data_IF_277695957864
#
_entry.id   IF_277695957864
#
_cell.length_a   1.000
_cell.length_b   1.000
_cell.length_c   1.000
_cell.angle_alpha   90.00
_cell.angle_beta   90.00
_cell.angle_gamma   90.00
#
_symmetry.space_group_name_H-M   'P 1'
#
loop_
_entity.id
_entity.type
_entity.pdbx_description
1 polymer ?
#
# COMPACT_ATOMS: atom_id res chain seq x y z
N UNK A 1 0.95 31.64 3.28
CA UNK A 1 0.58 31.34 1.59
C UNK A 1 -0.20 31.60 1.08
N UNK A 2 -1.72 31.60 1.58
CA UNK A 2 -2.83 32.11 0.64
C UNK A 2 -3.26 33.06 1.34
N UNK A 3 -2.89 33.14 2.62
CA UNK A 3 -3.23 35.05 3.01
C UNK A 3 -2.11 36.01 2.81
N UNK A 4 -1.06 35.63 1.80
CA UNK A 4 0.08 36.40 1.51
C UNK A 4 -0.49 36.67 0.34
N UNK A 5 -1.24 36.16 -0.51
CA UNK A 5 -1.39 35.71 -1.74
C UNK A 5 -0.21 35.32 -2.56
N UNK A 6 0.09 34.58 -1.96
CA UNK A 6 1.66 33.76 -2.75
C UNK A 6 1.18 32.06 -3.15
N UNK A 7 1.60 31.68 -4.65
CA UNK A 7 1.40 30.66 -4.84
C UNK A 7 2.63 29.56 -4.90
N UNK A 8 2.85 28.52 -4.67
CA UNK A 8 3.90 27.70 -4.91
C UNK A 8 4.26 26.91 -6.57
N UNK A 9 5.32 27.36 -7.07
CA UNK A 9 5.22 27.41 -8.35
C UNK A 9 5.74 25.70 -8.66
N UNK A 10 5.40 25.11 -7.82
CA UNK A 10 5.81 23.46 -7.66
C UNK A 10 4.85 22.68 -7.87
N UNK A 11 3.93 21.61 -8.34
CA UNK A 11 3.18 21.18 -7.96
C UNK A 11 3.15 19.92 -6.51
N UNK A 12 3.93 19.75 -6.31
CA UNK A 12 3.92 19.71 -4.73
C UNK A 12 4.90 20.66 -3.99
N UNK A 13 3.84 21.74 -2.92
CA UNK A 13 4.75 22.73 -2.37
C UNK A 13 5.31 22.40 -1.51
N UNK A 14 5.23 21.35 -1.00
CA UNK A 14 6.06 20.66 0.26
C UNK A 14 6.77 19.80 0.04
N UNK A 15 7.53 19.21 -1.15
CA UNK A 15 7.82 18.00 -1.52
C UNK A 15 9.94 19.20 -1.27
N UNK A 16 10.95 18.49 -1.76
CA UNK A 16 12.67 18.60 -1.56
C UNK A 16 12.36 20.09 -1.81
N UNK A 17 11.84 20.41 -3.10
CA UNK A 17 12.27 21.52 -4.33
C UNK A 17 11.14 22.85 -3.24
N UNK A 18 9.93 21.99 -3.24
CA UNK A 18 8.56 23.62 -2.67
C UNK A 18 9.17 23.54 -1.20
N UNK A 19 9.97 22.60 -0.77
CA UNK A 19 10.28 23.29 0.74
C UNK A 19 11.56 24.27 0.45
N UNK A 20 13.03 24.04 -0.03
CA UNK A 20 13.98 24.65 -0.41
C UNK A 20 13.02 26.24 -1.15
N UNK A 21 12.22 26.43 -1.99
CA UNK A 21 11.71 27.47 -2.49
C UNK A 21 10.90 28.68 -1.43
N UNK A 22 10.08 27.53 -0.24
CA UNK A 22 9.45 28.03 0.95
C UNK A 22 10.56 29.07 1.86
N UNK A 23 11.40 28.23 2.17
CA UNK A 23 12.63 28.92 3.12
C UNK A 23 12.94 30.26 2.56
N UNK A 24 13.34 30.20 1.20
CA UNK A 24 13.57 31.59 0.74
C UNK A 24 12.25 32.42 0.52
N UNK A 25 11.22 32.33 0.76
CA UNK A 25 9.96 33.25 0.85
C UNK A 25 9.85 34.17 2.31
N UNK A 26 10.18 35.26 2.23
CA UNK A 26 10.01 36.36 2.76
C UNK A 26 8.68 36.75 3.70
N UNK A 27 8.32 36.78 4.74
CA UNK A 27 6.92 36.97 5.00
C UNK A 27 6.94 38.17 6.69
N UNK A 28 5.95 37.87 7.13
CA UNK A 28 6.05 39.21 8.89
C UNK A 28 6.67 38.14 9.31
N UNK A 29 6.82 38.97 10.53
CA UNK A 29 8.42 38.72 11.12
C UNK A 29 7.32 37.00 12.10
N UNK A 30 6.19 37.19 12.56
CA UNK A 30 5.26 36.16 13.11
C UNK A 30 5.26 35.15 12.11
N UNK A 31 4.95 35.14 10.63
CA UNK A 31 4.61 34.47 9.99
C UNK A 31 6.08 33.45 9.36
N UNK A 32 7.07 34.66 9.48
CA UNK A 32 8.51 33.47 9.53
C UNK A 32 9.18 32.71 10.67
N UNK A 33 8.08 33.02 11.89
CA UNK A 33 8.57 32.24 12.74
C UNK A 33 7.82 31.29 13.12
N UNK A 34 6.71 31.10 12.48
CA UNK A 34 5.94 29.92 11.92
C UNK A 34 6.14 29.33 11.25
N UNK A 35 7.00 29.59 9.96
CA UNK A 35 7.14 28.86 9.08
C UNK A 35 8.29 28.28 9.38
N UNK A 36 9.18 28.71 10.01
CA UNK A 36 10.96 28.39 10.38
C UNK A 36 10.75 26.78 11.08
N UNK A 37 10.16 27.35 12.38
CA UNK A 37 9.08 26.00 13.00
C UNK A 37 9.02 24.84 12.89
N UNK A 38 7.93 25.15 11.78
CA UNK A 38 7.06 23.96 11.26
C UNK A 38 7.98 23.14 10.57
N UNK A 39 9.21 23.88 9.37
CA UNK A 39 9.94 23.24 9.02
C UNK A 39 10.98 22.69 9.56
N UNK A 40 11.87 23.12 10.55
CA UNK A 40 12.26 22.37 11.44
C UNK A 40 11.35 21.04 12.01
N UNK A 41 9.97 20.68 11.93
CA UNK A 41 9.70 19.67 12.70
C UNK A 41 9.32 18.67 11.43
N UNK A 42 9.12 19.53 10.00
CA UNK A 42 9.52 18.81 9.12
C UNK A 42 10.34 17.94 9.05
N UNK A 43 11.65 18.62 9.02
CA UNK A 43 12.95 18.23 8.69
C UNK A 43 13.11 16.90 9.93
N UNK A 44 12.59 16.90 11.29
CA UNK A 44 12.69 16.08 12.26
C UNK A 44 12.54 15.06 11.87
N UNK A 45 10.76 14.56 11.63
CA UNK A 45 9.95 13.82 11.13
C UNK A 45 10.30 13.45 9.98
N UNK A 46 11.23 13.84 9.12
CA UNK A 46 11.98 12.96 7.50
C UNK A 46 13.46 12.38 8.44
N UNK A 47 14.19 12.99 8.84
CA UNK A 47 14.93 12.43 10.02
C UNK A 47 14.18 10.91 10.83
N UNK A 48 13.64 10.91 11.44
CA UNK A 48 12.90 9.89 12.17
C UNK A 48 12.27 8.78 11.43
N UNK A 49 11.63 8.83 9.84
CA UNK A 49 11.19 8.24 8.82
C UNK A 49 12.25 7.71 8.39
N UNK A 50 13.72 8.49 7.88
CA UNK A 50 15.07 7.75 7.85
C UNK A 50 15.47 6.56 8.86
N UNK A 51 15.31 7.24 9.98
CA UNK A 51 16.03 6.05 11.38
C UNK A 51 15.24 4.96 11.12
N UNK A 52 13.78 4.76 11.02
CA UNK A 52 13.19 3.94 10.95
C UNK A 52 12.91 2.77 9.50
N UNK A 53 13.49 3.65 8.55
CA UNK A 53 13.60 2.78 6.85
C UNK A 53 14.83 2.03 7.32
N UNK A 54 15.83 2.25 8.18
CA UNK A 54 17.31 1.55 8.37
C UNK A 54 16.93 0.86 9.20
N UNK A 55 16.08 0.35 10.02
CA UNK A 55 15.24 -0.61 11.07
C UNK A 55 14.72 -1.84 10.24
N UNK A 56 13.93 -1.55 9.35
CA UNK A 56 13.64 -1.86 8.30
C UNK A 56 13.97 -2.84 7.65
N UNK A 57 15.24 -2.31 6.80
CA UNK A 57 16.55 -2.62 6.26
C UNK A 57 17.04 -3.90 7.42
N UNK A 58 17.32 -3.38 9.09
CA UNK A 58 17.72 -4.47 9.84
C UNK A 58 16.90 -5.63 9.39
N UNK A 59 15.73 -5.47 10.34
CA UNK A 59 14.92 -6.34 10.40
C UNK A 59 14.44 -7.29 8.91
N UNK A 60 15.02 -6.63 7.71
CA UNK A 60 14.51 -7.55 6.59
C UNK A 60 15.49 -9.19 6.71
N UNK A 61 16.55 -9.02 7.12
CA UNK A 61 17.51 -10.22 7.44
C UNK A 61 16.88 -11.02 7.96
N UNK A 62 15.67 -11.20 8.58
CA UNK A 62 14.89 -12.07 9.78
C UNK A 62 13.45 -12.72 8.63
N UNK A 63 13.45 -11.95 7.45
CA UNK A 63 12.22 -12.25 6.92
C UNK A 63 12.63 -12.74 5.90
N UNK A 64 13.30 -13.25 4.81
CA UNK A 64 14.04 -13.47 3.80
C UNK A 64 12.74 -13.59 2.52
N UNK A 65 11.73 -13.98 3.49
CA UNK A 65 10.49 -14.30 1.92
C UNK A 65 10.10 -12.67 1.61
N UNK A 66 10.32 -11.96 2.52
CA UNK A 66 9.96 -10.42 1.28
C UNK A 66 10.58 -10.23 0.35
N UNK A 67 11.90 -10.81 0.04
CA UNK A 67 12.45 -10.77 -1.51
C UNK A 67 11.15 -11.00 -2.48
N UNK A 68 10.31 -12.21 -2.18
CA UNK A 68 9.58 -12.95 -2.79
C UNK A 68 8.50 -11.90 -3.66
N UNK A 69 8.20 -10.73 -3.15
CA UNK A 69 7.25 -9.76 -3.22
C UNK A 69 7.84 -8.46 -3.64
N UNK A 70 9.27 -7.30 -3.15
CA UNK A 70 9.90 -6.78 -3.78
C UNK A 70 10.10 -6.47 -4.98
N UNK A 71 9.86 -7.50 -5.68
CA UNK A 71 10.04 -7.78 -7.06
C UNK A 71 8.22 -7.40 -7.86
N UNK A 72 7.67 -6.99 -6.91
CA UNK A 72 6.11 -6.51 -7.50
C UNK A 72 6.26 -4.87 -7.37
N UNK A 73 6.17 -4.10 -8.73
CA UNK A 73 6.09 -2.71 -9.02
C UNK A 73 5.23 -2.04 -7.90
N UNK A 74 5.43 -0.98 -7.29
CA UNK A 74 4.77 -0.46 -6.34
C UNK A 74 4.79 -1.23 -4.83
N UNK A 75 5.12 -1.98 -4.24
CA UNK A 75 5.36 -2.49 -3.33
C UNK A 75 6.98 -2.23 -2.82
N UNK A 76 7.00 -1.62 -1.55
CA UNK A 76 8.26 -1.60 -0.76
C UNK A 76 8.66 -2.40 0.35
N UNK A 77 9.32 -1.97 1.08
CA UNK A 77 10.03 -2.92 2.00
C UNK A 77 9.07 -3.70 3.12
N UNK A 78 8.57 -1.91 3.35
CA UNK A 78 7.68 -1.85 5.00
C UNK A 78 5.97 -2.55 4.42
N UNK A 79 5.49 -2.19 3.09
CA UNK A 79 4.18 -2.90 2.74
C UNK A 79 4.39 -4.22 2.41
N UNK A 80 5.85 -5.23 2.24
CA UNK A 80 6.23 -6.39 2.16
C UNK A 80 6.26 -6.94 3.84
N UNK A 81 7.00 -6.18 4.61
CA UNK A 81 6.91 -6.64 6.07
C UNK A 81 5.43 -6.98 6.66
N UNK A 82 4.35 -5.60 5.97
CA UNK A 82 3.22 -5.77 6.59
C UNK A 82 2.31 -7.21 6.13
N UNK A 83 2.79 -6.95 4.73
CA UNK A 83 1.93 -8.49 4.17
C UNK A 83 2.50 -9.77 4.67
N UNK A 84 3.48 -9.68 4.80
CA UNK A 84 4.12 -10.68 5.32
C UNK A 84 3.38 -11.17 6.87
N UNK A 85 3.79 -10.27 7.95
CA UNK A 85 3.62 -10.13 9.23
C UNK A 85 1.99 -11.12 9.32
N UNK A 86 0.75 -10.28 8.55
CA UNK A 86 -0.44 -10.37 8.92
C UNK A 86 -1.13 -11.34 7.84
N UNK A 87 -0.18 -11.95 7.00
CA UNK A 87 -0.44 -13.24 6.40
C UNK A 87 -0.33 -14.55 7.27
N UNK A 88 1.26 -14.33 7.85
CA UNK A 88 1.51 -15.66 8.61
C UNK A 88 2.19 -16.74 7.68
N UNK A 89 1.77 -17.55 8.44
CA UNK A 89 2.35 -19.20 8.01
C UNK A 89 1.06 -18.94 6.83
N UNK A 90 2.40 -18.81 5.15
CA UNK A 90 1.02 -19.36 3.92
C UNK A 90 0.81 -20.68 4.01
N UNK A 91 0.82 -21.55 4.39
CA UNK A 91 0.19 -22.80 3.94
C UNK A 91 -1.17 -23.00 5.27
N UNK A 92 -1.84 -21.95 5.62
CA UNK A 92 -3.21 -21.96 6.52
C UNK A 92 -4.22 -21.57 5.49
N UNK A 93 -3.45 -21.39 4.57
CA UNK A 93 -4.55 -21.15 3.26
C UNK A 93 -4.41 -21.44 2.45
N UNK A 94 -5.75 -22.93 2.11
CA UNK A 94 -6.00 -23.73 0.81
C UNK A 94 -5.55 -23.54 -0.64
N UNK A 95 -6.11 -22.03 -0.54
CA UNK A 95 -5.87 -21.49 -1.67
C UNK A 95 -5.81 -19.92 -2.03
N UNK A 96 -5.44 -19.44 -2.53
CA UNK A 96 -5.23 -17.60 -3.04
C UNK A 96 -6.27 -16.85 -2.73
N UNK A 97 -7.47 -18.02 -3.17
CA UNK A 97 -8.90 -16.98 -2.85
C UNK A 97 -8.94 -16.80 -1.63
N UNK A 98 -9.13 -17.77 -0.58
CA UNK A 98 -8.97 -17.09 0.64
C UNK A 98 -8.35 -16.10 1.21
N UNK A 99 -7.27 -16.20 0.61
CA UNK A 99 -6.45 -14.49 0.92
C UNK A 99 -7.18 -13.42 0.79
N UNK A 100 -7.55 -13.13 -0.50
CA UNK A 100 -8.55 -12.26 -0.70
C UNK A 100 -10.27 -12.31 0.66
N UNK A 101 -10.27 -13.23 0.49
CA UNK A 101 -11.52 -12.82 1.64
C UNK A 101 -11.07 -13.02 3.14
N UNK A 102 -10.41 -13.59 3.36
CA UNK A 102 -9.38 -12.72 5.00
C UNK A 102 -8.66 -11.91 5.05
N UNK A 103 -7.98 -11.05 4.15
CA UNK A 103 -8.30 -9.66 3.95
C UNK A 103 -9.77 -8.56 3.77
N UNK A 104 -10.67 -9.34 3.81
CA UNK A 104 -12.01 -8.70 3.88
C UNK A 104 -12.04 -7.93 2.17
N UNK A 105 -11.31 -8.58 1.46
CA UNK A 105 -11.86 -7.79 0.06
C UNK A 105 -12.88 -9.28 -0.74
N UNK A 106 -13.59 -9.56 -0.03
CA UNK A 106 -14.97 -10.18 -0.99
C UNK A 106 -15.87 -9.33 -0.60
N UNK A 107 -17.26 -9.58 -1.16
CA UNK A 107 -18.64 -9.11 -0.93
C UNK A 107 -19.07 -10.05 -0.19
N UNK A 108 -20.08 -9.22 0.69
CA UNK A 108 -20.93 -10.13 1.84
C UNK A 108 -22.21 -10.18 0.95
N UNK A 109 -22.64 -11.45 1.48
CA UNK A 109 -23.48 -12.55 0.61
C UNK A 109 -24.42 -12.87 1.75
N UNK A 110 -25.84 -12.12 1.39
CA UNK A 110 -26.60 -12.78 2.00
C UNK A 110 -27.75 -13.25 1.21
N UNK A 111 -27.87 -14.65 2.29
CA UNK A 111 -28.89 -15.72 1.21
C UNK A 111 -30.25 -15.63 2.17
N UNK A 112 -31.40 -15.33 1.22
CA UNK A 112 -32.45 -15.59 1.73
C UNK A 112 -34.00 -16.15 1.10
N UNK A 113 -34.46 -17.43 1.23
CA UNK A 113 -35.46 -17.57 0.38
C UNK A 113 -35.37 -17.85 -1.27
N UNK A 114 -34.51 -18.09 -1.14
CA UNK A 114 -33.82 -18.58 -2.78
C UNK A 114 -32.79 -17.77 -3.35
N UNK A 115 -32.63 -16.15 -2.91
CA UNK A 115 -32.20 -15.39 -3.60
C UNK A 115 -30.69 -15.10 -2.98
N UNK A 116 -29.80 -14.67 -3.80
CA UNK A 116 -28.37 -14.14 -3.48
C UNK A 116 -28.08 -12.99 -3.68
N UNK A 117 -28.05 -11.94 -2.90
CA UNK A 117 -27.40 -10.65 -2.63
C UNK A 117 -25.92 -10.56 -2.35
N UNK A 118 -25.56 -9.16 -3.25
CA UNK A 118 -24.31 -9.39 -3.09
C UNK A 118 -23.94 -7.56 -2.68
N UNK A 119 -23.54 -7.24 -1.80
CA UNK A 119 -23.47 -6.42 -0.94
C UNK A 119 -22.01 -5.42 -0.84
N UNK A 120 -21.61 -4.93 0.17
CA UNK A 120 -20.04 -4.36 0.20
C UNK A 120 -19.17 -4.80 0.71
N UNK A 121 -18.26 -4.55 0.47
CA UNK A 121 -17.43 -5.59 1.10
C UNK A 121 -17.26 -6.49 2.63
N UNK A 122 -16.99 -7.32 2.82
CA UNK A 122 -17.10 -7.86 4.02
C UNK A 122 -16.24 -6.59 5.34
N UNK A 123 -14.93 -6.36 4.80
CA UNK A 123 -13.90 -6.11 5.77
C UNK A 123 -13.53 -6.65 6.85
N UNK A 124 -13.68 -8.08 7.24
CA UNK A 124 -13.30 -8.85 7.65
C UNK A 124 -11.94 -9.32 7.84
N UNK A 125 -11.12 -9.64 8.64
CA UNK A 125 -9.84 -9.71 9.04
C UNK A 125 -8.89 -8.17 9.11
N UNK A 126 -7.84 -8.66 8.72
CA UNK A 126 -6.27 -7.37 9.05
C UNK A 126 -6.93 -6.46 8.02
N UNK A 127 -7.56 -4.84 9.14
CA UNK A 127 -7.39 -4.02 7.95
C UNK A 127 -5.97 -3.13 7.93
N UNK A 128 -5.15 -3.88 8.19
CA UNK A 128 -3.48 -3.59 7.68
C UNK A 128 -3.28 -3.90 6.30
N UNK A 129 -3.42 -5.00 6.27
CA UNK A 129 -3.27 -6.17 5.24
C UNK A 129 -4.43 -5.83 4.00
N UNK A 130 -5.60 -4.98 4.35
CA UNK A 130 -6.59 -4.79 3.39
C UNK A 130 -5.89 -2.86 2.82
N UNK A 131 -5.56 -2.29 3.80
CA UNK A 131 -4.94 -0.79 3.36
C UNK A 131 -4.04 -1.38 2.64
N UNK A 132 -3.00 -1.86 2.77
CA UNK A 132 -1.57 -1.77 2.10
C UNK A 132 -1.86 -2.43 0.71
N UNK A 133 -2.70 -3.59 0.29
CA UNK A 133 -3.06 -4.16 -0.53
C UNK A 133 -3.99 -2.90 -1.38
N UNK A 134 -4.70 -2.04 -1.04
CA UNK A 134 -5.72 -0.98 -1.39
C UNK A 134 -4.33 0.16 -1.84
N UNK A 135 -3.81 0.36 -0.93
CA UNK A 135 -2.63 1.63 -1.36
C UNK A 135 -1.43 1.27 -2.33
N UNK A 136 -0.95 -0.42 -2.37
CA UNK A 136 -0.09 -0.51 -3.52
C UNK A 136 -0.69 -1.02 -4.91
N UNK A 137 -2.58 -1.05 -4.80
CA UNK A 137 -3.17 -0.98 -5.97
C UNK A 137 -3.12 0.55 -6.79
N UNK A 138 -2.79 1.48 -6.48
CA UNK A 138 -3.14 2.57 -7.31
C UNK A 138 -1.86 2.79 -7.61
N UNK A 139 -0.66 2.39 -7.11
CA UNK A 139 1.05 2.67 -8.23
C UNK A 139 0.67 1.60 -8.92
N UNK A 140 0.45 -0.02 -8.79
CA UNK A 140 0.02 -1.29 -9.53
C UNK A 140 0.02 -0.71 -11.01
N UNK A 141 -1.60 -0.38 -11.40
CA UNK A 141 -2.70 0.00 -12.03
C UNK A 141 -1.78 1.02 -12.76
N UNK A 142 -1.17 1.60 -12.80
CA UNK A 142 -0.32 3.22 -13.37
C UNK A 142 0.74 2.54 -14.59
N UNK A 143 1.28 1.33 -14.05
CA UNK A 143 2.78 1.13 -14.43
C UNK A 143 2.99 -0.58 -14.88
N UNK A 144 2.05 -1.33 -14.31
CA UNK A 144 1.78 -3.08 -14.52
C UNK A 144 1.12 -3.00 -15.65
N UNK A 145 1.04 -3.59 -16.77
CA UNK A 145 0.28 -3.50 -18.17
C UNK A 145 -0.87 -4.76 -17.82
N UNK A 146 -0.59 -5.65 -17.29
CA UNK A 146 -1.58 -7.08 -17.01
C UNK A 146 -2.47 -6.46 -15.70
N UNK A 147 -1.86 -5.95 -14.64
CA UNK A 147 -3.08 -5.46 -13.48
C UNK A 147 -4.03 -4.36 -14.09
N UNK A 148 -3.63 -2.82 -14.90
CA UNK A 148 -4.12 -2.28 -15.74
C UNK A 148 -5.08 -3.01 -16.81
N UNK A 149 -4.83 -3.86 -17.40
CA UNK A 149 -6.15 -4.55 -18.32
C UNK A 149 -6.69 -5.10 -17.33
N UNK A 150 -6.74 -5.74 -16.20
CA UNK A 150 -7.52 -6.38 -14.91
C UNK A 150 -8.50 -5.56 -14.85
N UNK A 151 -7.98 -4.24 -14.85
CA UNK A 151 -8.84 -3.54 -13.82
C UNK A 151 -9.96 -2.87 -14.70
N UNK A 152 -9.54 -2.23 -15.83
CA UNK A 152 -9.95 -2.03 -17.05
C UNK A 152 -11.35 -2.66 -17.61
N UNK A 153 -11.03 -4.15 -17.22
CA UNK A 153 -12.19 -4.90 -18.33
C UNK A 153 -13.15 -5.07 -17.13
N UNK A 154 -12.59 -5.16 -15.55
CA UNK A 154 -13.61 -5.34 -14.53
C UNK A 154 -14.59 -3.85 -14.52
N UNK A 155 -13.75 -2.62 -15.07
CA UNK A 155 -13.59 -1.18 -14.89
C UNK A 155 -15.98 -1.22 -15.92
N UNK A 156 -15.21 -1.41 -16.75
CA UNK A 156 -16.08 -1.96 -17.83
C UNK A 156 -17.35 -2.24 -17.71
N UNK A 157 -17.15 -3.80 -17.20
CA UNK A 157 -18.16 -4.49 -16.75
C UNK A 157 -19.16 -4.45 -15.70
N UNK A 158 -18.44 -3.67 -14.67
CA UNK A 158 -19.00 -3.53 -13.08
C UNK A 158 -18.96 -2.54 -12.12
N UNK A 159 -18.64 -1.28 -13.12
CA UNK A 159 -17.74 0.02 -12.68
C UNK A 159 -16.82 0.24 -11.83
N UNK A 160 -16.29 1.39 -11.83
CA UNK A 160 -15.14 1.62 -11.17
C UNK A 160 -14.75 1.58 -9.43
N UNK A 161 -16.26 1.39 -9.01
CA UNK A 161 -16.02 0.51 -7.44
C UNK A 161 -16.02 -0.59 -7.18
N UNK A 162 -16.05 -1.08 -7.75
CA UNK A 162 -15.70 -2.78 -7.85
C UNK A 162 -14.27 -3.12 -8.64
N UNK A 163 -14.19 -2.01 -9.75
CA UNK A 163 -13.32 -2.28 -10.42
C UNK A 163 -11.65 -1.70 -8.98
N UNK A 164 -11.94 -0.93 -8.39
CA UNK A 164 -11.24 -0.65 -7.24
C UNK A 164 -10.93 -1.57 -6.09
N UNK A 165 -11.39 -2.18 -5.97
CA UNK A 165 -11.59 -3.50 -4.75
C UNK A 165 -11.21 -5.36 -5.31
N UNK A 166 -11.07 -5.41 -6.76
CA UNK A 166 -10.83 -6.03 -7.57
C UNK A 166 -9.01 -6.66 -7.73
N UNK A 167 -8.60 -4.99 -7.66
CA UNK A 167 -7.46 -5.37 -8.12
C UNK A 167 -6.85 -5.31 -6.78
N UNK A 168 -7.18 -4.50 -5.85
CA UNK A 168 -6.02 -5.02 -4.05
C UNK A 168 -6.74 -6.88 -3.49
N UNK A 169 -7.44 -7.14 -4.14
CA UNK A 169 -7.48 -8.21 -3.99
C UNK A 169 -7.09 -9.84 -5.13
N UNK A 170 -6.62 -9.42 -6.13
CA UNK A 170 -5.90 -9.71 -6.83
C UNK A 170 -4.37 -9.76 -6.76
N UNK A 171 -4.04 -8.60 -5.99
CA UNK A 171 -2.67 -8.60 -5.76
C UNK A 171 -2.66 -9.15 -4.01
N UNK A 172 -3.88 -9.77 -3.21
CA UNK A 172 -3.55 -10.71 -2.33
C UNK A 172 -3.64 -11.96 -2.37
N UNK A 173 -3.84 -12.59 -3.93
CA UNK A 173 -3.56 -13.70 -4.16
C UNK A 173 -2.78 -13.49 -5.11
N UNK A 174 -1.62 -12.96 -5.73
CA UNK A 174 -0.52 -12.53 -6.02
C UNK A 174 0.99 -12.87 -5.14
N UNK A 175 0.42 -11.98 -3.97
CA UNK A 175 1.65 -12.10 -2.87
C UNK A 175 1.86 -13.24 -2.18
N UNK A 176 0.05 -13.65 -2.03
CA UNK A 176 0.39 -15.59 -1.66
C UNK A 176 1.01 -16.33 -1.94
N UNK A 177 0.50 -16.53 -3.64
CA UNK A 177 1.40 -17.14 -4.68
C UNK A 177 2.74 -17.10 -4.53
N UNK A 178 3.45 -16.22 -4.55
CA UNK A 178 4.78 -15.91 -4.64
C UNK A 178 5.62 -16.27 -2.96
N UNK A 179 4.92 -15.73 -2.15
CA UNK A 179 5.15 -16.01 -0.47
C UNK A 179 5.06 -17.84 -0.11
N UNK A 180 4.07 -18.22 -1.20
CA UNK A 180 4.23 -20.06 -1.10
C UNK A 180 4.98 -20.61 -2.30
N UNK A 181 4.92 -20.16 -2.70
CA UNK A 181 6.11 -20.69 -3.49
C UNK A 181 7.77 -20.38 -3.45
N UNK A 182 7.29 -19.65 -2.96
CA UNK A 182 9.32 -19.08 -2.13
C UNK A 182 9.51 -19.68 -1.13
N UNK A 183 8.31 -20.43 -0.02
CA UNK A 183 8.21 -21.04 0.89
C UNK A 183 8.76 -22.52 0.37
N UNK A 184 7.92 -23.32 -0.52
CA UNK A 184 8.10 -24.24 -1.37
C UNK A 184 9.81 -24.89 -1.58
N UNK A 185 10.12 -23.76 -2.47
CA UNK A 185 11.38 -23.66 -2.67
C UNK A 185 12.64 -24.00 -1.53
N UNK A 186 12.03 -23.06 -0.74
CA UNK A 186 12.97 -23.34 0.53
C UNK A 186 13.01 -24.27 1.93
N UNK A 187 11.71 -24.73 1.76
CA UNK A 187 11.32 -26.03 2.43
C UNK A 187 12.09 -26.87 2.17
N UNK A 188 12.28 -27.34 0.73
CA UNK A 188 13.10 -28.24 0.24
C UNK A 188 14.74 -27.86 0.11
N UNK A 189 15.02 -27.63 0.90
CA UNK A 189 16.48 -27.89 1.44
C UNK A 189 16.50 -28.73 2.56
N UNK A 190 16.69 -30.14 2.44
CA UNK A 190 17.04 -31.51 3.32
C UNK A 190 18.68 -31.66 3.36
N UNK A 191 19.40 -31.51 4.17
CA UNK A 191 20.87 -32.09 4.98
C UNK A 191 22.03 -31.46 3.91
#
# INVERSE_FOLDING_TARGET
MARNNRDAPYRIPFGPRGIKWFRDQSFSSIDNLIRDELITRLDHFTEQITVIDQQLEELRVSFPQVEALLNIHGIGLYTTLVIVAEQGEVERFRSAKQVGAYAGLTSKVNLSGGHCYYGSITRQGPPWLRWVLTGVAIHVIRRDVPLKRFYTRIRKRSGAKKARVAVPRKLAEISWKRLFRWQTEHSVQPV
#
